data_IF_266087841819
#
_entry.id   IF_266087841819
#
_cell.length_a   1.000
_cell.length_b   1.000
_cell.length_c   1.000
_cell.angle_alpha   90.00
_cell.angle_beta   90.00
_cell.angle_gamma   90.00
#
_symmetry.space_group_name_H-M   'P 1'
#
loop_
_entity.id
_entity.type
_entity.pdbx_description
1 polymer ?
#
# COMPACT_ATOMS: atom_id res chain seq x y z
N UNK A 1 -14.14 0.39 5.89
CA UNK A 1 -15.84 1.27 6.34
C UNK A 1 -15.44 3.06 6.12
N UNK A 2 -16.70 3.58 6.32
CA UNK A 2 -16.24 4.51 6.73
C UNK A 2 -16.25 5.08 8.29
N UNK A 3 -16.69 3.82 9.06
CA UNK A 3 -16.32 3.89 10.62
C UNK A 3 -14.64 4.58 10.93
N UNK A 4 -14.55 5.75 11.45
CA UNK A 4 -13.09 6.06 11.58
C UNK A 4 -11.71 5.52 12.77
N UNK A 5 -12.54 4.49 13.19
CA UNK A 5 -12.08 3.85 14.44
C UNK A 5 -12.77 2.25 14.49
N UNK A 6 -12.64 1.31 13.28
CA UNK A 6 -13.42 -0.08 13.39
C UNK A 6 -12.30 -0.74 14.23
N UNK A 7 -12.71 -1.44 15.09
CA UNK A 7 -12.20 -2.54 16.01
C UNK A 7 -12.41 -3.76 15.45
N UNK A 8 -11.12 -4.50 15.78
CA UNK A 8 -11.14 -5.94 15.03
C UNK A 8 -10.54 -6.64 16.36
N UNK A 9 -11.51 -7.98 16.62
CA UNK A 9 -11.88 -8.87 18.00
C UNK A 9 -10.07 -9.04 18.30
N UNK A 10 -8.89 -9.13 17.72
CA UNK A 10 -7.74 -9.83 17.64
C UNK A 10 -6.98 -8.81 17.48
N UNK A 11 -7.17 -7.56 17.02
CA UNK A 11 -6.12 -6.86 16.67
C UNK A 11 -6.03 -5.24 16.95
N UNK A 12 -7.89 -5.17 18.23
CA UNK A 12 -8.26 -3.85 18.37
C UNK A 12 -7.97 -2.46 17.47
N UNK A 13 -8.41 -1.45 17.81
CA UNK A 13 -8.86 -0.20 17.25
C UNK A 13 -7.51 0.08 15.98
N UNK A 14 -7.99 0.39 14.59
CA UNK A 14 -7.17 0.59 13.29
C UNK A 14 -7.25 2.45 13.54
N UNK A 15 -7.05 2.72 14.00
CA UNK A 15 -6.79 4.43 14.41
C UNK A 15 -6.42 4.96 12.45
N UNK A 16 -7.02 5.61 11.72
CA UNK A 16 -6.90 5.65 10.55
C UNK A 16 -6.13 6.77 10.84
N UNK A 17 -6.81 7.83 11.48
CA UNK A 17 -6.35 9.31 11.69
C UNK A 17 -4.87 9.78 12.40
N UNK A 18 -4.48 9.14 13.41
CA UNK A 18 -3.27 8.61 13.84
C UNK A 18 -2.11 8.17 12.65
N UNK A 19 -2.53 7.29 11.99
CA UNK A 19 -1.74 6.93 10.56
C UNK A 19 -1.37 7.83 9.54
N UNK A 20 -2.59 8.20 9.63
CA UNK A 20 -2.82 9.23 7.98
C UNK A 20 -1.93 10.54 9.28
N UNK A 21 -2.22 11.16 9.83
CA UNK A 21 -1.35 12.10 10.51
C UNK A 21 0.41 11.48 10.80
N UNK A 22 0.65 10.64 11.35
CA UNK A 22 2.16 10.05 10.95
C UNK A 22 2.80 10.26 9.89
N UNK A 23 1.74 9.59 9.14
CA UNK A 23 1.76 9.80 7.58
C UNK A 23 2.31 11.10 6.78
N UNK A 24 2.13 12.11 7.23
CA UNK A 24 1.82 14.04 6.96
C UNK A 24 3.57 14.31 7.30
N UNK A 25 3.91 14.78 6.04
CA UNK A 25 5.28 15.38 6.09
C UNK A 25 5.53 16.78 5.62
N UNK A 26 6.03 17.60 5.12
CA UNK A 26 6.27 18.83 4.14
C UNK A 26 6.54 18.79 3.37
N UNK A 27 7.55 17.76 3.17
CA UNK A 27 8.17 17.49 1.36
C UNK A 27 7.19 16.74 0.63
N UNK A 28 5.70 16.40 0.73
CA UNK A 28 5.47 15.87 -0.20
C UNK A 28 3.34 16.18 0.16
N UNK A 29 3.14 15.98 -1.12
CA UNK A 29 1.27 15.81 -0.58
C UNK A 29 0.58 14.85 -0.36
N UNK A 30 -0.14 14.66 0.88
CA UNK A 30 -0.99 13.28 1.15
C UNK A 30 -2.26 13.20 0.50
N UNK A 31 -2.69 12.49 -0.41
CA UNK A 31 -3.81 12.43 -0.39
C UNK A 31 -4.57 11.07 0.06
N UNK A 32 -5.16 10.41 0.99
CA UNK A 32 -5.88 10.11 1.61
C UNK A 32 -7.44 9.33 1.13
N UNK A 33 -7.57 8.11 0.73
CA UNK A 33 -9.09 7.40 0.70
C UNK A 33 -9.34 6.74 1.57
N UNK A 34 -10.67 7.62 1.90
CA UNK A 34 -11.24 6.11 2.90
C UNK A 34 -12.51 5.77 2.72
N UNK A 35 -12.45 4.54 1.89
CA UNK A 35 -12.97 3.93 1.09
C UNK A 35 -14.52 3.22 2.09
N UNK A 36 -15.58 3.09 1.56
CA UNK A 36 -16.61 2.49 2.28
C UNK A 36 -16.09 0.92 2.15
N UNK A 37 -17.08 0.34 3.21
CA UNK A 37 -17.20 -1.14 3.59
C UNK A 37 -17.72 -1.37 2.37
N UNK A 38 -17.28 -2.82 1.87
CA UNK A 38 -17.51 -3.55 0.14
C UNK A 38 -17.21 -3.00 -0.92
N UNK A 39 -16.50 -1.94 -0.66
CA UNK A 39 -15.53 -1.73 -1.96
C UNK A 39 -15.34 -2.65 -3.24
N UNK A 40 -15.87 -2.44 -4.22
CA UNK A 40 -15.34 -3.47 -5.19
C UNK A 40 -13.78 -2.61 -5.95
N UNK A 41 -12.92 -4.12 -5.57
CA UNK A 41 -11.80 -3.72 -5.60
C UNK A 41 -11.36 -3.60 -6.91
N UNK A 42 -11.42 -3.87 -8.03
CA UNK A 42 -11.25 -3.46 -9.35
C UNK A 42 -11.79 -2.67 -9.81
N UNK A 43 -13.10 -2.19 -9.15
CA UNK A 43 -13.46 -0.84 -9.76
C UNK A 43 -12.87 0.38 -9.11
N UNK A 44 -12.64 0.28 -7.82
CA UNK A 44 -11.59 1.04 -6.80
C UNK A 44 -10.12 1.42 -7.28
N UNK A 45 -9.47 0.18 -7.88
CA UNK A 45 -8.26 0.33 -8.57
C UNK A 45 -8.50 1.18 -10.09
N UNK A 46 -9.20 0.75 -10.81
CA UNK A 46 -9.65 1.65 -12.54
C UNK A 46 -9.46 3.13 -12.15
N UNK A 47 -10.48 3.52 -10.83
CA UNK A 47 -10.87 4.89 -10.18
C UNK A 47 -9.34 5.73 -9.75
N UNK A 48 -8.43 4.96 -8.67
CA UNK A 48 -7.24 5.06 -8.36
C UNK A 48 -6.16 5.39 -9.58
N UNK A 49 -6.19 4.48 -10.57
CA UNK A 49 -5.61 4.66 -11.59
C UNK A 49 -5.72 6.03 -12.58
N UNK A 50 -7.28 6.26 -12.68
CA UNK A 50 -7.47 7.11 -13.41
C UNK A 50 -7.15 8.77 -12.73
N UNK A 51 -7.36 8.67 -11.37
CA UNK A 51 -6.63 9.66 -10.67
C UNK A 51 -5.19 10.06 -10.25
N UNK A 52 -4.35 8.77 -10.70
CA UNK A 52 -2.58 8.99 -10.91
C UNK A 52 -2.51 9.26 -12.15
N UNK A 53 -3.33 9.32 -13.48
CA UNK A 53 -3.24 9.51 -14.43
C UNK A 53 -3.37 11.16 -14.65
N UNK A 54 -4.77 11.45 -14.06
CA UNK A 54 -4.97 12.81 -14.13
C UNK A 54 -3.56 14.05 -13.12
N UNK A 55 -3.28 13.63 -11.97
CA UNK A 55 -2.10 13.91 -12.02
C UNK A 55 -0.85 13.77 -12.91
N UNK A 56 -0.77 13.19 -13.56
CA UNK A 56 0.27 13.15 -14.42
C UNK A 56 0.44 13.76 -15.74
N UNK A 57 -0.87 13.86 -16.02
CA UNK A 57 -1.64 14.76 -17.31
C UNK A 57 -1.21 16.26 -16.35
N UNK A 58 -1.39 16.44 -15.49
CA UNK A 58 -1.45 17.57 -14.93
C UNK A 58 0.32 18.13 -14.76
N UNK A 59 1.10 16.95 -15.22
CA UNK A 59 2.60 17.38 -15.25
C UNK A 59 3.26 16.89 -13.81
N UNK A 60 2.71 16.23 -13.09
CA UNK A 60 3.47 15.35 -11.87
C UNK A 60 4.28 14.40 -12.50
N UNK A 61 5.39 14.30 -12.11
CA UNK A 61 6.59 13.36 -12.76
C UNK A 61 5.97 12.37 -12.12
N UNK A 62 5.91 10.90 -13.36
CA UNK A 62 5.75 9.35 -12.11
C UNK A 62 6.65 8.94 -11.38
N UNK A 63 7.58 9.30 -11.51
CA UNK A 63 8.65 8.97 -10.35
C UNK A 63 8.32 10.03 -8.75
N UNK A 64 7.47 10.92 -9.16
CA UNK A 64 7.15 11.53 -7.85
C UNK A 64 5.36 11.05 -7.27
N UNK A 65 5.50 9.98 -7.70
CA UNK A 65 4.06 9.44 -7.50
C UNK A 65 3.56 8.39 -6.57
N UNK A 66 3.52 7.87 -5.12
CA UNK A 66 3.76 6.53 -4.67
C UNK A 66 2.25 6.48 -4.31
N UNK A 67 2.31 5.28 -4.39
CA UNK A 67 0.63 4.44 -4.26
C UNK A 67 0.84 3.83 -2.71
N UNK A 68 0.66 4.38 -1.88
CA UNK A 68 0.42 3.49 -0.40
C UNK A 68 -0.61 2.94 0.12
N UNK A 69 -0.47 1.53 0.60
CA UNK A 69 -1.59 0.83 0.74
C UNK A 69 -1.21 -0.46 2.23
N UNK A 70 -2.00 -0.32 2.96
CA UNK A 70 -2.46 -1.36 3.85
C UNK A 70 -3.30 -2.25 3.54
N UNK A 71 -3.05 -3.51 3.78
CA UNK A 71 -3.95 -4.46 3.54
C UNK A 71 -4.86 -4.27 2.64
N UNK A 72 -6.33 -4.51 2.42
CA UNK A 72 -6.44 -4.14 1.45
C UNK A 72 -6.19 -3.08 0.49
N UNK A 73 -6.02 -2.18 1.32
CA UNK A 73 -5.63 -0.97 0.66
C UNK A 73 -4.34 -0.89 -0.11
N UNK A 74 -3.47 -1.86 0.25
CA UNK A 74 -1.79 -2.61 -0.27
C UNK A 74 -2.46 -3.41 -1.49
N UNK A 75 -3.20 -4.14 -1.33
CA UNK A 75 -4.40 -5.17 -2.50
C UNK A 75 -4.53 -3.97 -3.68
N UNK A 76 -5.36 -3.37 -3.55
CA UNK A 76 -5.78 -1.77 -4.14
C UNK A 76 -4.71 -1.42 -4.97
N UNK A 77 -3.62 -0.74 -4.16
CA UNK A 77 -2.42 0.16 -4.87
C UNK A 77 -1.98 -0.83 -5.92
N UNK A 78 -1.85 -2.53 -5.26
CA UNK A 78 -1.33 -3.37 -6.05
C UNK A 78 -2.17 -3.84 -7.77
N UNK A 79 -3.57 -3.55 -7.51
CA UNK A 79 -4.38 -3.57 -8.36
C UNK A 79 -4.43 -2.32 -9.20
N UNK A 80 -4.35 -1.06 -8.50
CA UNK A 80 -4.03 -0.08 -9.57
C UNK A 80 -3.02 0.51 -9.95
N UNK A 81 -1.70 0.02 -10.05
CA UNK A 81 -0.38 -0.39 -10.43
C UNK A 81 -0.61 -1.16 -11.56
N UNK A 82 -1.09 -2.19 -11.71
CA UNK A 82 -1.87 -3.33 -12.62
C UNK A 82 -2.21 -2.20 -14.15
N UNK A 83 -3.15 -1.56 -13.48
CA UNK A 83 -3.94 -1.13 -14.55
C UNK A 83 -2.80 -0.17 -15.17
N UNK A 84 -2.16 0.77 -14.24
CA UNK A 84 -1.25 1.70 -15.26
C UNK A 84 -0.31 0.94 -15.53
N UNK A 85 0.40 0.25 -15.56
CA UNK A 85 1.42 -0.39 -15.94
C UNK A 85 2.67 1.08 -16.56
N UNK A 86 2.91 1.40 -15.43
CA UNK A 86 3.60 2.66 -15.19
C UNK A 86 4.93 2.00 -14.73
N UNK A 87 6.25 2.33 -14.73
CA UNK A 87 7.40 2.01 -14.69
C UNK A 87 8.59 2.61 -13.64
N UNK A 88 7.69 3.79 -13.18
CA UNK A 88 8.72 5.06 -12.98
C UNK A 88 7.99 5.30 -11.13
N UNK A 89 6.56 4.84 -11.32
CA UNK A 89 5.91 5.13 -9.87
C UNK A 89 6.46 4.24 -8.69
N UNK A 90 6.21 4.83 -7.49
CA UNK A 90 6.58 3.88 -6.50
C UNK A 90 5.01 2.89 -5.80
N UNK A 91 5.29 1.90 -5.40
CA UNK A 91 4.93 1.57 -5.10
C UNK A 91 4.64 0.71 -3.59
N UNK A 92 4.17 1.39 -2.39
CA UNK A 92 4.43 0.62 -1.15
C UNK A 92 3.41 0.24 -0.52
N UNK A 93 3.99 -1.26 -0.26
CA UNK A 93 2.77 -2.66 0.11
C UNK A 93 3.08 -2.33 1.88
N UNK A 94 1.72 -2.46 2.85
CA UNK A 94 1.93 -2.84 4.07
C UNK A 94 0.80 -4.08 3.91
N UNK A 95 1.78 -5.56 4.65
CA UNK A 95 0.97 -6.25 4.49
C UNK A 95 -0.37 -6.75 3.19
N UNK A 96 -0.06 -6.46 2.05
CA UNK A 96 -1.19 -6.02 0.64
C UNK A 96 -1.03 -7.61 0.03
N UNK A 97 -0.45 -8.29 0.19
CA UNK A 97 -0.33 -9.61 -0.66
C UNK A 97 -0.92 -10.69 -0.15
N UNK A 98 -2.10 -10.36 0.18
CA UNK A 98 -2.63 -11.29 0.34
C UNK A 98 -3.70 -12.09 -0.52
N UNK A 99 -4.74 -13.17 0.07
CA UNK A 99 -5.63 -13.75 -0.93
C UNK A 99 -6.34 -13.38 -2.20
N UNK A 100 -6.72 -12.42 -2.29
CA UNK A 100 -6.93 -11.23 -3.66
C UNK A 100 -5.86 -11.10 -4.46
N UNK A 101 -4.99 -11.21 -3.95
CA UNK A 101 -3.21 -11.14 -5.23
C UNK A 101 -3.07 -12.56 -4.97
N UNK A 102 -3.02 -13.31 -4.14
CA UNK A 102 -2.77 -14.53 -4.64
C UNK A 102 -3.56 -15.83 -5.37
N UNK A 103 -4.62 -15.48 -5.28
CA UNK A 103 -5.69 -15.96 -6.41
C UNK A 103 -5.95 -15.26 -7.63
N UNK A 104 -5.56 -13.76 -8.02
CA UNK A 104 -5.34 -13.49 -9.56
C UNK A 104 -4.02 -13.44 -9.69
N UNK A 105 -3.59 -14.18 -10.66
CA UNK A 105 -2.02 -14.79 -11.35
C UNK A 105 -1.64 -13.97 -12.36
N UNK A 106 -3.07 -13.54 -13.46
CA UNK A 106 -2.60 -12.61 -14.13
C UNK A 106 -2.17 -10.75 -13.93
N UNK A 107 -2.31 -10.72 -12.61
CA UNK A 107 -1.88 -9.09 -11.89
C UNK A 107 -0.47 -9.85 -11.28
N UNK A 108 0.12 -8.22 -11.86
CA UNK A 108 1.70 -7.95 -11.80
C UNK A 108 1.50 -6.36 -11.08
N UNK A 109 3.04 -6.72 -10.54
CA UNK A 109 3.39 -4.99 -9.71
C UNK A 109 4.14 -4.19 -11.13
N UNK A 110 4.12 -3.23 -10.82
CA UNK A 110 5.00 -2.28 -12.12
C UNK A 110 5.87 -1.27 -10.79
N UNK A 111 6.89 -0.89 -11.64
CA UNK A 111 7.23 0.45 -10.93
C UNK A 111 8.85 0.34 -9.85
N UNK A 112 8.97 0.86 -8.72
CA UNK A 112 9.82 0.42 -7.91
C UNK A 112 8.55 -0.07 -6.72
N UNK A 113 8.75 -1.45 -5.72
CA UNK A 113 8.19 -1.70 -5.48
C UNK A 113 8.86 -1.83 -4.01
N UNK A 114 8.23 -1.57 -2.85
CA UNK A 114 8.67 -1.64 -1.67
C UNK A 114 7.38 -2.33 -0.62
N UNK A 115 7.96 -3.13 -0.15
CA UNK A 115 6.90 -3.99 0.55
C UNK A 115 7.41 -4.11 2.09
N UNK A 116 6.42 -4.12 3.31
CA UNK A 116 6.54 -4.36 4.93
C UNK A 116 5.85 -5.31 5.27
N UNK A 117 6.05 -6.54 5.67
CA UNK A 117 5.38 -7.71 6.15
C UNK A 117 5.80 -7.73 7.94
N UNK A 118 4.92 -8.18 9.05
CA UNK A 118 5.09 -8.72 10.03
C UNK A 118 5.20 -10.39 9.85
N UNK A 119 6.33 -10.47 10.94
CA UNK A 119 7.00 -12.47 10.42
C UNK A 119 5.93 -13.21 11.19
N UNK A 120 4.92 -12.72 12.16
CA UNK A 120 3.97 -13.58 12.51
C UNK A 120 2.33 -13.63 11.71
N UNK A 121 1.98 -12.66 10.78
CA UNK A 121 1.25 -12.75 10.06
C UNK A 121 1.51 -12.95 8.57
N UNK A 122 -0.13 -13.44 8.44
CA UNK A 122 -0.18 -14.82 7.63
C UNK A 122 -0.11 -14.17 6.54
N UNK A 123 0.22 -13.05 5.78
CA UNK A 123 -0.40 -12.47 4.74
C UNK A 123 1.20 -12.71 4.29
N UNK A 124 2.44 -12.35 5.02
CA UNK A 124 4.15 -13.12 4.85
C UNK A 124 4.54 -11.66 3.47
N UNK A 125 5.41 -12.12 2.52
CA UNK A 125 6.07 -11.62 1.74
C UNK A 125 5.23 -11.34 0.61
N UNK A 126 5.83 -10.01 -0.34
CA UNK A 126 5.13 -10.25 -1.32
C UNK A 126 5.91 -10.63 -2.53
N UNK A 127 7.13 -11.55 -2.31
CA UNK A 127 7.54 -11.97 -3.29
C UNK A 127 7.15 -13.13 -4.33
N UNK A 128 5.76 -13.33 -4.13
CA UNK A 128 5.52 -14.32 -5.12
C UNK A 128 5.08 -13.80 -6.15
N UNK A 129 4.38 -12.11 -6.11
CA UNK A 129 4.18 -11.08 -6.95
C UNK A 129 5.39 -10.77 -7.68
N UNK A 130 6.29 -10.88 -7.11
CA UNK A 130 7.48 -9.81 -7.83
C UNK A 130 8.56 -10.87 -8.65
N UNK A 131 7.97 -12.17 -8.25
CA UNK A 131 8.98 -13.44 -9.43
C UNK A 131 8.26 -13.22 -10.89
N UNK A 132 6.40 -12.89 -10.36
CA UNK A 132 5.84 -12.76 -12.27
C UNK A 132 5.62 -11.37 -12.41
N UNK A 133 6.18 -10.48 -11.94
CA UNK A 133 6.02 -8.88 -12.09
C UNK A 133 7.42 -8.23 -13.27
N UNK A 134 6.98 -7.56 -13.97
CA UNK A 134 8.28 -6.30 -14.07
C UNK A 134 8.12 -5.08 -13.63
N UNK A 135 9.05 -5.39 -12.41
CA UNK A 135 9.24 -4.45 -11.30
C UNK A 135 10.82 -3.67 -11.59
N UNK A 136 10.89 -2.29 -11.64
CA UNK A 136 12.21 -1.79 -12.07
C UNK A 136 13.25 -1.66 -10.46
N UNK A 137 12.74 -1.61 -9.66
CA UNK A 137 13.31 -2.61 -8.03
C UNK A 137 12.53 -2.87 -7.03
N UNK A 138 13.13 -3.79 -6.16
CA UNK A 138 12.29 -4.21 -4.96
C UNK A 138 12.81 -4.31 -3.83
N UNK A 139 12.37 -4.04 -2.99
CA UNK A 139 12.82 -3.72 -1.08
C UNK A 139 11.31 -4.53 -0.50
N UNK A 140 12.33 -5.33 0.34
CA UNK A 140 11.26 -5.92 1.18
C UNK A 140 12.12 -6.05 2.93
N UNK A 141 10.95 -5.62 3.72
CA UNK A 141 11.35 -5.52 5.11
C UNK A 141 10.63 -6.19 5.77
N UNK A 142 11.19 -6.74 6.55
CA UNK A 142 10.06 -8.37 7.56
C UNK A 142 10.61 -7.50 9.26
N UNK A 143 9.30 -6.57 9.43
CA UNK A 143 9.30 -6.73 10.97
C UNK A 143 9.05 -7.89 11.60
N UNK A 144 9.45 -7.68 13.12
CA UNK A 144 9.23 -8.50 14.35
C UNK A 144 8.66 -7.57 15.77
N UNK A 145 7.20 -7.56 15.55
CA UNK A 145 6.61 -6.68 16.72
C UNK A 145 5.55 -7.85 17.63
N UNK A 146 5.65 -8.88 16.83
CA UNK A 146 4.63 -10.07 17.56
C UNK A 146 2.57 -9.71 17.73
N UNK A 147 2.86 -8.39 17.05
CA UNK A 147 1.33 -8.06 16.60
C UNK A 147 0.26 -8.44 15.51
N UNK A 148 1.20 -9.35 14.50
CA UNK A 148 0.50 -10.26 13.59
C UNK A 148 0.30 -8.67 12.67
N UNK A 149 -1.18 -8.66 11.79
CA UNK A 149 -1.25 -7.93 11.07
C UNK A 149 -2.16 -6.48 11.55
N UNK A 150 -1.98 -6.86 13.05
CA UNK A 150 -2.01 -5.33 13.93
C UNK A 150 -1.13 -4.80 14.05
N UNK A 151 0.44 -4.82 13.69
CA UNK A 151 1.45 -3.90 14.01
C UNK A 151 0.97 -2.76 13.23
N UNK A 152 0.16 -2.57 11.85
CA UNK A 152 -0.14 -1.53 11.27
C UNK A 152 -1.12 -0.74 11.22
N UNK A 153 -1.79 -1.33 13.05
CA UNK A 153 -3.04 -0.71 13.18
C UNK A 153 -2.89 0.74 13.90
N UNK A 154 -1.61 1.18 13.83
CA UNK A 154 -1.61 2.38 14.94
C UNK A 154 0.05 2.37 13.92
N UNK A 155 0.40 3.96 14.26
CA UNK A 155 1.78 4.05 13.74
C UNK A 155 2.79 3.64 15.09
N UNK A 156 3.60 3.12 14.48
CA UNK A 156 4.70 2.50 14.45
C UNK A 156 6.51 2.51 14.23
N UNK A 157 7.44 3.06 14.48
CA UNK A 157 8.11 3.58 13.85
C UNK A 157 9.31 2.09 12.94
N UNK A 158 8.62 0.81 13.54
CA UNK A 158 9.75 -0.08 12.69
C UNK A 158 8.71 0.06 11.17
N UNK A 159 7.94 0.20 11.00
CA UNK A 159 7.19 0.70 9.66
C UNK A 159 6.85 1.99 9.21
N UNK A 160 6.89 2.79 9.83
CA UNK A 160 6.42 4.49 9.78
C UNK A 160 7.97 5.09 8.72
N UNK A 161 9.13 5.14 9.87
CA UNK A 161 10.48 5.24 9.29
C UNK A 161 11.04 4.69 8.03
N UNK A 162 10.70 3.34 7.75
CA UNK A 162 11.16 2.88 6.38
C UNK A 162 10.39 3.62 5.56
N UNK A 163 9.17 3.58 5.46
CA UNK A 163 8.22 4.28 4.60
C UNK A 163 8.46 5.83 4.08
N UNK A 164 9.11 6.67 4.75
CA UNK A 164 9.00 8.52 5.25
C UNK A 164 10.60 7.96 4.27
N UNK A 165 11.21 7.18 4.56
CA UNK A 165 12.29 7.29 3.80
C UNK A 165 12.53 7.07 2.42
N UNK A 166 11.24 6.05 1.84
CA UNK A 166 11.15 5.45 0.94
C UNK A 166 10.29 6.54 -0.15
N UNK A 167 9.65 7.66 0.62
CA UNK A 167 8.87 8.76 0.15
C UNK A 167 9.14 9.81 -0.16
N UNK A 168 10.88 10.08 0.14
CA UNK A 168 11.77 11.08 -0.21
C UNK A 168 12.88 10.55 -1.07
N UNK A 169 13.07 9.40 -1.36
CA UNK A 169 14.10 8.77 -2.26
C UNK A 169 13.57 8.78 -3.51
#
# INVERSE_FOLDING_TARGET
GTNLKPVHKTFGVYDFFAVKEALTDESYHLIAYHRPKGTEPFTFAKKLAADVEALISAGVAESNISLVGFSRGGALSILAANELKRTHINLIILAGCAGLIKNHTSVKAYGKVYSIFERSDQVGSCQFLIDRSDVTKFEEISINTGLSHGAFYKPKDEWLLPIKKWLKD
#
